data_IF_639336925862
#
_entry.id   IF_639336925862
#
_cell.length_a   1.000
_cell.length_b   1.000
_cell.length_c   1.000
_cell.angle_alpha   90.00
_cell.angle_beta   90.00
_cell.angle_gamma   90.00
#
_symmetry.space_group_name_H-M   'P 1'
#
loop_
_entity.id
_entity.type
_entity.pdbx_description
1 polymer ?
#
# COMPACT_ATOMS: atom_id res chain seq x y z
N UNK A 1 26.23 45.21 -27.24
CA UNK A 1 25.47 44.26 -26.95
C UNK A 1 24.69 43.13 -27.63
N UNK A 2 24.72 41.91 -27.20
CA UNK A 2 24.63 41.07 -25.75
C UNK A 2 25.03 39.94 -25.93
N UNK A 3 26.41 39.26 -25.28
CA UNK A 3 26.39 38.15 -25.02
C UNK A 3 25.91 37.69 -23.78
N UNK A 4 24.70 38.69 -23.07
CA UNK A 4 24.03 38.46 -22.02
C UNK A 4 22.79 38.13 -22.26
N UNK A 5 21.62 38.22 -23.40
CA UNK A 5 20.38 37.82 -23.89
C UNK A 5 20.65 37.04 -24.10
N UNK A 6 21.41 36.24 -25.21
CA UNK A 6 21.71 34.54 -25.01
C UNK A 6 22.03 33.92 -23.59
N UNK A 7 22.56 34.38 -23.02
CA UNK A 7 22.93 33.68 -21.86
C UNK A 7 21.68 33.33 -20.73
N UNK A 8 20.90 34.80 -20.36
CA UNK A 8 19.56 34.54 -20.20
C UNK A 8 18.75 33.97 -20.59
N UNK A 9 18.18 33.96 -21.62
CA UNK A 9 17.39 32.46 -22.10
C UNK A 9 17.65 31.20 -22.42
N UNK A 10 19.38 30.98 -22.44
CA UNK A 10 19.80 29.67 -22.59
C UNK A 10 19.70 28.96 -20.76
N UNK A 11 19.76 30.03 -19.94
CA UNK A 11 19.96 29.66 -17.95
C UNK A 11 18.62 29.03 -18.22
N UNK A 12 17.64 29.67 -18.55
CA UNK A 12 16.00 29.91 -18.29
C UNK A 12 15.51 28.20 -18.97
N UNK A 13 15.75 27.81 -20.08
CA UNK A 13 15.56 26.88 -20.69
C UNK A 13 16.33 25.69 -19.98
N UNK A 14 17.40 25.66 -19.52
CA UNK A 14 17.96 25.11 -18.57
C UNK A 14 17.43 24.34 -17.13
N UNK A 15 17.34 25.93 -16.75
CA UNK A 15 16.29 25.75 -15.33
C UNK A 15 14.95 25.10 -15.36
N UNK A 16 14.23 25.22 -16.77
CA UNK A 16 12.68 24.60 -16.49
C UNK A 16 13.05 22.96 -16.83
N UNK A 17 14.32 22.27 -17.74
CA UNK A 17 14.48 21.26 -18.08
C UNK A 17 15.02 20.45 -16.80
N UNK A 18 16.06 21.07 -15.88
CA UNK A 18 16.43 21.02 -14.64
C UNK A 18 15.13 20.15 -13.85
N UNK A 19 13.95 21.89 -13.70
CA UNK A 19 12.81 21.23 -12.61
C UNK A 19 11.95 20.19 -12.76
N UNK A 20 11.98 20.26 -14.26
CA UNK A 20 10.82 19.15 -15.25
C UNK A 20 11.82 17.33 -14.75
N UNK A 21 12.84 17.66 -14.87
CA UNK A 21 13.38 16.33 -14.50
C UNK A 21 13.36 15.74 -13.42
N UNK A 22 13.63 16.76 -12.09
CA UNK A 22 14.01 16.67 -10.36
C UNK A 22 12.46 16.29 -10.33
N UNK A 23 12.04 17.27 -11.18
CA UNK A 23 10.21 16.38 -10.32
C UNK A 23 9.34 15.29 -11.50
N UNK A 24 10.21 14.65 -12.03
CA UNK A 24 9.80 13.43 -12.48
C UNK A 24 10.79 12.42 -12.07
N UNK A 25 11.97 12.92 -10.96
CA UNK A 25 12.75 11.80 -10.52
C UNK A 25 12.04 11.60 -9.27
N UNK A 26 11.66 12.95 -8.44
CA UNK A 26 10.83 12.53 -7.27
C UNK A 26 9.42 12.03 -7.41
N UNK A 27 8.45 11.82 -8.49
CA UNK A 27 7.28 11.45 -9.13
C UNK A 27 7.69 9.47 -9.34
N UNK A 28 9.20 9.27 -10.25
CA UNK A 28 9.44 8.02 -10.05
C UNK A 28 9.53 7.53 -8.49
N UNK A 29 9.91 8.22 -7.58
CA UNK A 29 10.25 7.90 -5.97
C UNK A 29 8.77 7.43 -5.20
N UNK A 30 8.14 8.36 -5.61
CA UNK A 30 6.56 7.96 -5.24
C UNK A 30 5.84 6.53 -5.66
N UNK A 31 6.34 6.75 -7.02
CA UNK A 31 5.46 5.47 -7.86
C UNK A 31 6.67 4.12 -7.21
N UNK A 32 7.76 4.49 -6.91
CA UNK A 32 8.30 3.37 -6.62
C UNK A 32 7.90 3.22 -4.74
N UNK A 33 7.69 3.90 -3.85
CA UNK A 33 6.73 3.81 -2.71
C UNK A 33 5.49 3.07 -3.12
N UNK A 34 4.00 3.42 -3.91
CA UNK A 34 3.32 3.53 -4.25
C UNK A 34 3.62 1.52 -4.62
N UNK A 35 3.90 1.29 -5.41
CA UNK A 35 4.44 -0.06 -6.22
C UNK A 35 4.82 -1.26 -4.34
N UNK A 36 5.67 -0.64 -3.71
CA UNK A 36 5.89 -1.40 -2.12
C UNK A 36 4.72 -1.47 -1.28
N UNK A 37 4.09 -0.25 -1.41
CA UNK A 37 2.71 -0.59 -0.78
C UNK A 37 1.82 -1.34 -0.96
N UNK A 38 1.97 -1.16 -2.81
CA UNK A 38 0.54 -2.57 -3.22
C UNK A 38 1.21 -3.92 -3.30
N UNK A 39 2.31 -4.48 -2.82
CA UNK A 39 2.86 -5.63 -2.44
C UNK A 39 3.21 -5.58 -1.28
N UNK A 40 2.71 -5.31 -0.51
CA UNK A 40 2.86 -5.27 1.12
C UNK A 40 1.41 -5.64 1.01
N UNK A 41 0.62 -4.78 1.02
CA UNK A 41 -0.76 -5.00 0.82
C UNK A 41 -1.58 -6.58 0.25
N UNK A 42 -0.67 -7.00 -1.04
CA UNK A 42 -1.23 -8.32 -1.21
C UNK A 42 -0.34 -9.41 -0.24
N UNK A 43 0.29 -9.39 -0.20
CA UNK A 43 1.50 -10.13 0.59
C UNK A 43 0.31 -10.02 2.39
N UNK A 44 -0.41 -9.11 2.80
CA UNK A 44 -0.92 -9.22 3.99
C UNK A 44 -2.12 -10.05 3.26
N UNK A 45 -2.65 -9.71 2.10
CA UNK A 45 -3.76 -10.55 1.79
C UNK A 45 -3.33 -12.17 1.70
N UNK A 46 -2.59 -12.38 1.06
CA UNK A 46 -1.85 -13.90 0.90
C UNK A 46 -2.02 -14.40 2.69
N UNK A 47 -1.33 -13.57 3.11
CA UNK A 47 -0.77 -14.16 4.32
C UNK A 47 -2.12 -14.16 5.46
N UNK A 48 -2.99 -12.98 5.25
CA UNK A 48 -4.39 -13.74 5.60
C UNK A 48 -5.42 -14.99 5.48
N UNK A 49 -5.05 -15.32 4.16
CA UNK A 49 -5.73 -16.90 3.64
C UNK A 49 -5.00 -18.19 3.87
N UNK A 50 -3.93 -17.73 4.47
CA UNK A 50 -2.55 -18.95 4.57
C UNK A 50 -2.77 -19.48 6.40
N UNK A 51 -2.85 -18.04 6.81
CA UNK A 51 -3.22 -18.23 8.65
C UNK A 51 -4.55 -18.88 8.48
N UNK A 52 -5.53 -17.89 7.96
CA UNK A 52 -6.78 -18.94 7.75
C UNK A 52 -7.35 -20.27 7.85
N UNK A 53 -6.15 -20.92 6.99
CA UNK A 53 -6.30 -21.95 6.44
C UNK A 53 -5.33 -23.20 7.80
N UNK A 54 -4.48 -22.48 8.09
CA UNK A 54 -3.77 -23.11 9.27
C UNK A 54 -4.79 -23.15 10.61
N UNK A 55 -5.18 -22.76 10.51
CA UNK A 55 -6.05 -22.13 12.09
C UNK A 55 -7.07 -23.43 11.61
N UNK A 56 -7.82 -22.93 10.70
CA UNK A 56 -8.81 -24.04 10.21
C UNK A 56 -8.68 -25.56 10.44
N UNK A 57 -7.04 -26.07 10.18
CA UNK A 57 -6.46 -27.36 10.24
C UNK A 57 -6.16 -27.95 11.26
N UNK A 58 -5.64 -26.53 12.07
CA UNK A 58 -5.74 -26.91 13.46
C UNK A 58 -6.70 -26.91 14.32
N UNK A 59 -7.85 -26.33 14.47
CA UNK A 59 -9.40 -26.10 14.91
C UNK A 59 -10.00 -28.02 14.73
N UNK A 60 -9.47 -28.06 13.21
CA UNK A 60 -10.42 -29.26 13.03
C UNK A 60 -9.33 -31.13 13.67
N UNK A 61 -8.12 -30.50 13.78
CA UNK A 61 -7.15 -31.15 14.34
C UNK A 61 -7.19 -31.52 15.92
N UNK A 62 -7.83 -30.24 17.24
CA UNK A 62 -7.82 -30.31 18.22
C UNK A 62 -9.52 -30.69 18.57
N UNK A 63 -10.29 -30.77 17.34
CA UNK A 63 -11.67 -31.46 17.62
C UNK A 63 -11.75 -33.14 17.87
N UNK A 64 -10.59 -33.10 16.48
CA UNK A 64 -10.44 -34.29 16.62
C UNK A 64 -9.73 -35.54 17.97
N UNK A 65 -9.01 -34.62 17.91
CA UNK A 65 -8.00 -35.48 19.50
C UNK A 65 -9.14 -35.14 20.37
N UNK A 66 -10.13 -34.27 20.96
CA UNK A 66 -11.14 -34.14 21.83
C UNK A 66 -12.10 -35.38 21.96
N UNK A 67 -12.69 -35.77 20.07
CA UNK A 67 -13.36 -36.54 20.30
C UNK A 67 -12.29 -37.65 20.35
N UNK A 68 -11.42 -38.31 20.03
CA UNK A 68 -10.43 -39.15 20.05
C UNK A 68 -10.52 -39.46 21.75
N UNK A 69 -10.23 -38.46 22.72
CA UNK A 69 -10.14 -38.60 24.14
C UNK A 69 -11.26 -38.94 24.59
N UNK A 70 -12.41 -38.04 24.07
CA UNK A 70 -13.36 -38.89 25.03
C UNK A 70 -14.14 -40.13 24.20
N UNK A 71 -13.80 -40.61 23.02
CA UNK A 71 -14.11 -41.93 22.75
C UNK A 71 -13.02 -42.91 23.67
N UNK A 72 -11.68 -42.78 23.65
CA UNK A 72 -11.29 -43.35 24.15
C UNK A 72 -11.52 -43.81 25.66
N UNK A 73 -12.09 -42.36 26.29
CA UNK A 73 -12.98 -42.70 28.06
C UNK A 73 -14.47 -42.79 28.17
N UNK A 74 -14.63 -43.95 27.05
CA UNK A 74 -16.08 -44.45 27.19
C UNK A 74 -17.11 -43.24 26.83
N UNK A 75 -16.88 -42.23 26.63
CA UNK A 75 -18.02 -41.19 26.53
C UNK A 75 -18.86 -41.06 25.90
N UNK A 76 -20.04 -41.07 25.47
CA UNK A 76 -20.91 -40.92 24.79
C UNK A 76 -20.55 -39.70 23.48
N UNK A 77 -20.54 -40.45 22.05
CA UNK A 77 -20.31 -39.04 21.15
C UNK A 77 -21.50 -38.10 21.88
N UNK A 78 -22.45 -37.73 22.10
CA UNK A 78 -23.35 -37.09 22.53
C UNK A 78 -23.96 -37.10 23.62
N UNK A 79 -22.84 -36.92 24.26
CA UNK A 79 -22.89 -36.28 25.93
C UNK A 79 -23.13 -34.78 25.97
N UNK A 80 -24.03 -33.85 26.38
CA UNK A 80 -24.12 -32.93 26.40
C UNK A 80 -22.78 -32.37 27.27
N UNK A 81 -22.49 -32.53 27.67
CA UNK A 81 -21.06 -31.87 28.29
C UNK A 81 -19.84 -31.84 26.84
N UNK A 82 -19.71 -32.75 26.26
CA UNK A 82 -18.87 -32.97 25.08
C UNK A 82 -19.50 -31.78 24.04
N UNK A 83 -20.62 -31.93 23.69
CA UNK A 83 -21.16 -31.18 22.80
C UNK A 83 -21.12 -29.97 23.04
N UNK A 84 -21.24 -29.33 24.43
CA UNK A 84 -20.63 -28.22 24.99
C UNK A 84 -19.37 -27.22 24.93
N UNK A 85 -18.29 -28.58 25.26
CA UNK A 85 -16.96 -28.52 24.91
C UNK A 85 -16.68 -28.21 23.64
N UNK A 86 -16.92 -29.01 22.42
CA UNK A 86 -16.86 -28.86 21.21
C UNK A 86 -17.57 -27.75 20.57
N UNK A 87 -18.51 -26.93 21.11
CA UNK A 87 -19.36 -25.93 20.63
C UNK A 87 -18.36 -24.83 21.06
N UNK A 88 -17.68 -24.74 22.58
CA UNK A 88 -17.03 -23.51 22.71
C UNK A 88 -15.77 -23.69 22.00
N UNK A 89 -15.02 -23.88 21.97
CA UNK A 89 -13.38 -24.50 20.76
C UNK A 89 -13.88 -23.90 19.30
N UNK A 90 -14.93 -24.30 19.22
CA UNK A 90 -15.47 -23.99 17.71
C UNK A 90 -16.06 -22.23 17.42
N UNK A 91 -16.51 -21.97 18.67
CA UNK A 91 -17.04 -20.58 18.71
C UNK A 91 -15.67 -19.91 19.45
N UNK A 92 -14.27 -20.34 19.91
CA UNK A 92 -13.57 -19.40 20.42
C UNK A 92 -12.48 -19.01 19.13
N UNK A 93 -12.56 -20.72 18.31
CA UNK A 93 -11.44 -20.44 17.50
C UNK A 93 -12.06 -20.17 16.07
N UNK A 94 -13.03 -20.02 15.76
CA UNK A 94 -13.40 -19.05 14.98
C UNK A 94 -13.50 -17.41 15.10
N UNK A 95 -13.76 -17.02 16.41
CA UNK A 95 -13.62 -15.81 17.21
C UNK A 95 -12.13 -15.19 16.73
N UNK A 96 -11.31 -16.40 17.29
CA UNK A 96 -9.81 -16.02 16.52
C UNK A 96 -9.47 -15.92 15.54
N UNK A 97 -10.29 -16.72 14.44
CA UNK A 97 -9.96 -16.61 13.02
C UNK A 97 -10.31 -14.93 12.32
N UNK A 98 -11.48 -14.77 12.81
CA UNK A 98 -12.55 -13.40 12.37
C UNK A 98 -11.18 -12.44 12.96
N UNK A 99 -10.65 -12.26 14.27
CA UNK A 99 -10.05 -11.29 14.51
C UNK A 99 -8.69 -11.24 13.86
N UNK A 100 -7.93 -12.26 13.85
CA UNK A 100 -6.89 -12.82 13.05
C UNK A 100 -6.65 -12.04 11.21
N UNK A 101 -7.92 -12.40 10.56
CA UNK A 101 -7.92 -11.91 9.33
C UNK A 101 -8.58 -10.33 9.25
N UNK A 102 -9.54 -9.82 10.33
CA UNK A 102 -9.63 -8.57 10.41
C UNK A 102 -8.12 -7.41 10.71
N UNK A 103 -6.98 -8.21 11.42
CA UNK A 103 -5.94 -7.37 11.49
C UNK A 103 -5.21 -7.60 10.36
N UNK A 104 -5.42 -8.52 9.84
CA UNK A 104 -4.79 -8.43 8.32
C UNK A 104 -4.94 -8.00 7.16
N UNK A 105 -6.15 -7.95 7.22
CA UNK A 105 -7.27 -6.98 6.13
C UNK A 105 -6.56 -5.49 6.43
N UNK A 106 -6.46 -4.87 7.83
CA UNK A 106 -6.62 -3.74 8.51
C UNK A 106 -5.01 -3.54 7.94
N UNK A 107 -4.24 -4.10 8.26
CA UNK A 107 -2.51 -3.72 7.58
C UNK A 107 -2.50 -4.14 6.32
N UNK A 108 -3.50 -4.70 4.99
CA UNK A 108 -3.56 -4.61 3.65
C UNK A 108 -4.15 -3.03 3.31
N UNK A 109 -5.15 -2.56 3.70
CA UNK A 109 -6.36 -1.67 3.89
C UNK A 109 -5.27 -0.58 4.36
N UNK A 110 -4.37 -0.05 5.33
CA UNK A 110 -3.65 0.43 5.60
C UNK A 110 -2.38 0.75 4.53
N UNK A 111 -1.96 -0.38 4.14
CA UNK A 111 -0.55 -0.23 3.31
C UNK A 111 -1.18 0.60 1.63
N UNK A 112 -2.63 0.05 1.47
CA UNK A 112 -3.39 0.68 0.25
C UNK A 112 -3.48 1.92 0.22
N UNK A 113 -4.06 2.64 1.25
CA UNK A 113 -3.96 3.98 1.72
C UNK A 113 -2.83 4.69 1.76
N UNK A 114 -1.87 4.33 2.14
CA UNK A 114 -0.72 4.60 2.21
C UNK A 114 0.30 4.67 0.36
N UNK A 115 -0.29 3.61 0.10
CA UNK A 115 -0.30 3.86 -1.77
C UNK A 115 -0.94 4.70 -2.41
N UNK A 116 -2.44 4.91 -2.09
CA UNK A 116 -2.75 5.60 -2.79
C UNK A 116 -2.16 7.17 -2.57
N UNK A 117 -1.82 7.73 -1.36
CA UNK A 117 -1.41 8.90 -1.01
C UNK A 117 -0.10 8.66 -1.83
N UNK A 118 0.54 7.92 -1.61
CA UNK A 118 2.44 7.98 -3.04
C UNK A 118 1.94 8.33 -3.92
N UNK A 119 0.89 7.92 -4.67
CA UNK A 119 0.50 7.65 -6.02
C UNK A 119 -0.20 9.14 -6.50
N UNK A 120 -0.73 9.75 -5.56
CA UNK A 120 -1.58 11.01 -5.43
C UNK A 120 -0.31 12.17 -4.97
N UNK A 121 0.74 12.27 -4.20
CA UNK A 121 1.79 13.16 -4.47
C UNK A 121 2.79 12.77 -5.50
N UNK A 122 2.86 11.82 -6.29
CA UNK A 122 3.41 11.34 -7.34
C UNK A 122 2.93 12.08 -8.63
N UNK A 123 1.34 12.12 -8.40
CA UNK A 123 0.77 13.05 -9.62
C UNK A 123 1.22 14.38 -9.32
N UNK A 124 0.97 15.38 -8.33
CA UNK A 124 0.79 16.22 -7.80
C UNK A 124 2.39 16.89 -8.50
N UNK A 125 3.10 16.31 -7.80
CA UNK A 125 4.98 16.73 -7.91
C UNK A 125 4.77 16.79 -9.72
N UNK A 126 4.23 15.73 -10.51
CA UNK A 126 4.41 15.68 -11.89
C UNK A 126 3.48 17.48 -12.22
N UNK A 127 2.89 17.15 -11.82
CA UNK A 127 2.01 18.66 -12.09
C UNK A 127 2.35 20.03 -11.98
N UNK A 128 3.22 19.89 -10.32
CA UNK A 128 4.08 21.22 -10.08
C UNK A 128 5.14 21.37 -11.33
N UNK A 129 5.88 20.40 -11.27
CA UNK A 129 7.02 20.53 -12.19
C UNK A 129 6.93 21.03 -13.51
N UNK A 130 5.68 19.93 -14.27
CA UNK A 130 5.12 21.02 -15.40
C UNK A 130 5.05 22.15 -15.47
N UNK A 131 3.95 22.55 -14.86
CA UNK A 131 3.32 24.08 -14.43
C UNK A 131 5.02 25.33 -14.31
N UNK A 132 5.62 24.76 -13.01
CA UNK A 132 6.98 25.62 -13.31
C UNK A 132 7.89 25.53 -14.41
N UNK A 133 7.94 24.39 -14.94
CA UNK A 133 8.67 24.43 -15.57
C UNK A 133 8.32 25.48 -17.16
N UNK A 134 6.92 25.27 -16.99
CA UNK A 134 6.31 25.94 -17.90
C UNK A 134 6.49 27.72 -17.88
N UNK A 135 6.00 27.92 -16.56
CA UNK A 135 6.20 29.34 -16.11
C UNK A 135 7.77 29.53 -16.25
N UNK A 136 8.52 29.10 -15.84
CA UNK A 136 10.11 28.92 -16.61
C UNK A 136 10.22 29.56 -18.04
N UNK A 137 9.69 28.90 -18.41
CA UNK A 137 9.87 29.22 -20.38
C UNK A 137 8.55 30.48 -20.43
N UNK A 138 7.93 30.44 -19.98
CA UNK A 138 7.04 31.93 -20.52
C UNK A 138 7.44 33.29 -19.81
N UNK A 139 8.58 33.00 -18.55
CA UNK A 139 9.21 34.24 -18.25
C UNK A 139 10.48 34.56 -18.63
N UNK A 140 10.56 33.48 -19.02
CA UNK A 140 11.82 33.54 -20.61
C UNK A 140 11.71 34.23 -21.97
N UNK A 141 10.45 33.64 -22.03
CA UNK A 141 9.76 34.43 -23.24
C UNK A 141 9.37 35.85 -23.33
N UNK A 142 8.61 35.98 -21.83
CA UNK A 142 8.16 37.70 -21.52
C UNK A 142 9.73 38.61 -21.48
N UNK A 143 10.72 37.88 -20.83
CA UNK A 143 12.11 38.95 -20.87
C UNK A 143 12.45 39.12 -21.85
N UNK A 144 12.55 38.35 -22.47
CA UNK A 144 12.88 37.86 -24.31
C UNK A 144 12.16 38.79 -24.95
N UNK A 145 10.96 39.41 -24.86
CA UNK A 145 9.98 40.09 -25.66
C UNK A 145 9.76 41.90 -24.91
N UNK A 146 10.34 41.80 -23.81
CA UNK A 146 10.48 43.06 -22.91
C UNK A 146 12.29 43.95 -23.30
N UNK A 147 12.78 43.47 -24.17
CA UNK A 147 13.49 44.12 -24.55
C UNK A 147 13.97 44.43 -25.93
N UNK A 148 13.57 45.83 -26.00
CA UNK A 148 13.61 46.75 -27.80
C UNK A 148 14.95 46.57 -27.88
N UNK A 149 15.21 46.07 -29.35
CA UNK A 149 16.15 46.42 -29.94
C UNK A 149 17.07 47.61 -29.73
#
# INVERSE_FOLDING_TARGET
MEPTTLFAVGSSVFRAVSIYQSGQAQAAEYRGRQREFERQAQQARTAASQSEAVNRDRLVADLGIIRSLRAARGVAPDSPTGQAIESDIIASGERALLIERANYLSQADAARRSGAAAGMAARNVRRSALFSSASSLFDAAATAARQPK
#
